data_IF_556071652350
#
_entry.id   IF_556071652350
#
_cell.length_a   1.000
_cell.length_b   1.000
_cell.length_c   1.000
_cell.angle_alpha   90.00
_cell.angle_beta   90.00
_cell.angle_gamma   90.00
#
_symmetry.space_group_name_H-M   'P 1'
#
loop_
_entity.id
_entity.type
_entity.pdbx_description
1 polymer ?
#
# COMPACT_ATOMS: atom_id res chain seq x y z
N UNK A 1 -13.74 8.13 1.97
CA UNK A 1 -12.10 7.45 2.27
C UNK A 1 -11.34 7.64 0.79
N UNK A 2 -10.47 8.03 0.77
CA UNK A 2 -9.46 7.55 -0.45
C UNK A 2 -8.34 6.83 0.05
N UNK A 3 -7.75 5.95 -1.01
CA UNK A 3 -6.71 5.15 -0.50
C UNK A 3 -5.36 5.95 -1.20
N UNK A 4 -4.35 6.12 -1.02
CA UNK A 4 -3.56 6.62 -2.05
C UNK A 4 -2.01 5.55 -1.17
N UNK A 5 -1.54 5.98 -2.08
CA UNK A 5 0.33 5.27 -2.28
C UNK A 5 1.43 6.29 -2.27
N UNK A 6 2.72 6.22 -1.87
CA UNK A 6 3.34 6.97 -1.96
C UNK A 6 4.71 6.02 -1.49
N UNK A 7 6.19 6.23 -2.13
CA UNK A 7 7.62 5.58 -1.62
C UNK A 7 8.39 6.37 -1.21
N UNK A 8 8.93 6.23 0.33
CA UNK A 8 10.32 6.37 0.87
C UNK A 8 10.69 5.37 1.42
N UNK A 9 12.20 5.37 0.60
CA UNK A 9 13.36 4.37 0.61
C UNK A 9 14.54 4.55 1.37
N UNK A 10 14.39 4.79 2.56
CA UNK A 10 15.84 5.10 3.89
C UNK A 10 16.69 4.40 3.87
N UNK A 11 16.49 3.17 3.89
CA UNK A 11 17.96 2.31 3.26
C UNK A 11 18.55 2.65 2.37
N UNK A 12 18.41 3.00 1.08
CA UNK A 12 19.40 3.62 -0.05
C UNK A 12 18.56 3.02 -1.11
N UNK A 13 19.20 2.87 -2.45
CA UNK A 13 19.00 2.45 -3.70
C UNK A 13 18.95 1.31 -4.16
N UNK A 14 20.09 0.45 -3.32
CA UNK A 14 20.36 -1.09 -2.72
C UNK A 14 19.05 -1.68 -2.39
N UNK A 15 18.20 -1.00 -1.46
CA UNK A 15 17.14 -1.70 -0.22
C UNK A 15 15.83 -0.91 -1.49
N UNK A 16 15.29 -0.87 -2.50
CA UNK A 16 13.82 0.02 -3.17
C UNK A 16 13.35 -1.49 -3.62
N UNK A 17 12.05 -1.32 -4.21
CA UNK A 17 11.18 -2.13 -4.92
C UNK A 17 10.80 -1.49 -6.69
N UNK A 18 10.69 -1.72 -6.86
CA UNK A 18 10.28 -1.39 -8.53
C UNK A 18 9.17 -1.37 -9.09
N UNK A 19 8.43 -0.70 -7.90
CA UNK A 19 6.87 -0.69 -7.83
C UNK A 19 6.81 0.82 -8.49
N UNK A 20 6.28 0.90 -9.60
CA UNK A 20 6.05 2.53 -10.66
C UNK A 20 4.75 2.85 -10.27
N UNK A 21 4.12 4.00 -10.70
CA UNK A 21 3.16 4.57 -10.69
C UNK A 21 1.70 3.97 -11.15
N UNK A 22 2.62 3.25 -12.01
CA UNK A 22 1.27 2.81 -13.30
C UNK A 22 0.76 1.72 -11.85
N UNK A 23 1.30 0.95 -11.31
CA UNK A 23 1.26 -0.20 -9.86
C UNK A 23 0.21 0.48 -8.95
N UNK A 24 0.47 1.81 -8.79
CA UNK A 24 0.60 2.01 -7.54
C UNK A 24 -1.08 2.90 -7.75
N UNK A 25 -1.53 3.51 -8.82
CA UNK A 25 -2.75 3.82 -9.45
C UNK A 25 -3.71 2.88 -10.02
N UNK A 26 -3.30 1.68 -10.01
CA UNK A 26 -4.35 0.36 -10.35
C UNK A 26 -4.12 -0.42 -8.63
N UNK A 27 -3.81 -0.12 -8.11
CA UNK A 27 -4.11 -0.50 -6.62
C UNK A 27 -4.38 0.57 -5.78
N UNK A 28 -4.72 1.74 -5.62
CA UNK A 28 -5.00 2.84 -5.31
C UNK A 28 -6.90 2.47 -6.07
N UNK A 29 -7.01 2.21 -7.25
CA UNK A 29 -8.31 2.12 -7.74
C UNK A 29 -8.95 0.52 -7.30
N UNK A 30 -7.99 -0.64 -7.30
CA UNK A 30 -8.91 -1.54 -6.87
C UNK A 30 -9.57 -1.22 -5.20
N UNK A 31 -8.63 -0.81 -4.31
CA UNK A 31 -9.03 -0.99 -3.17
C UNK A 31 -10.19 0.67 -2.83
N UNK A 32 -10.25 1.90 -3.47
CA UNK A 32 -11.21 2.43 -3.62
C UNK A 32 -12.33 1.90 -3.28
N UNK A 33 -12.25 0.70 -4.64
CA UNK A 33 -13.53 0.14 -4.98
C UNK A 33 -14.53 -0.79 -3.80
N UNK A 34 -13.48 -1.30 -2.37
CA UNK A 34 -14.16 -1.77 -1.40
C UNK A 34 -14.87 -0.75 -0.76
N UNK A 35 -14.80 0.41 -1.04
CA UNK A 35 -15.46 1.57 -0.30
C UNK A 35 -15.44 1.45 1.29
N UNK A 36 -13.95 0.71 1.84
CA UNK A 36 -14.03 0.93 2.89
C UNK A 36 -14.00 2.38 3.89
N UNK A 37 -14.55 2.65 5.15
CA UNK A 37 -14.45 4.22 5.89
C UNK A 37 -13.81 3.36 7.43
N UNK A 38 -12.76 4.32 7.50
CA UNK A 38 -12.19 4.30 9.04
C UNK A 38 -12.77 5.39 9.94
N UNK A 39 -13.86 5.37 10.72
CA UNK A 39 -15.11 5.55 11.54
C UNK A 39 -13.90 6.93 12.70
N UNK A 40 -12.93 6.50 13.27
CA UNK A 40 -11.84 6.92 13.99
C UNK A 40 -11.31 8.14 13.07
N UNK A 41 -11.17 8.07 12.01
CA UNK A 41 -10.82 9.25 11.37
C UNK A 41 -11.31 10.33 10.64
N UNK A 42 -12.98 10.04 10.53
CA UNK A 42 -14.10 10.38 10.17
C UNK A 42 -14.32 11.38 10.99
N UNK A 43 -14.34 10.96 12.20
CA UNK A 43 -14.55 11.75 13.86
C UNK A 43 -13.71 12.56 13.79
N UNK A 44 -12.36 12.09 13.33
CA UNK A 44 -11.19 13.22 13.76
C UNK A 44 -11.16 14.59 13.35
N UNK A 45 -11.42 14.19 12.21
CA UNK A 45 -11.69 15.31 10.49
C UNK A 45 -12.45 15.73 10.75
N UNK A 46 -13.73 15.53 11.30
CA UNK A 46 -14.97 16.22 11.11
C UNK A 46 -15.33 16.15 9.53
N UNK A 47 -15.18 14.86 8.65
CA UNK A 47 -15.44 14.96 7.19
C UNK A 47 -15.54 13.48 6.85
N UNK A 48 -16.02 13.09 6.06
CA UNK A 48 -16.13 11.73 4.91
C UNK A 48 -15.24 11.76 4.00
N UNK A 49 -14.49 12.87 4.09
CA UNK A 49 -13.57 13.38 2.70
C UNK A 49 -12.03 13.29 2.66
N UNK A 50 -12.29 12.39 3.77
CA UNK A 50 -10.35 12.08 4.32
C UNK A 50 -9.51 11.39 3.17
N UNK A 51 -8.26 11.34 3.38
CA UNK A 51 -7.35 10.21 3.06
C UNK A 51 -6.64 9.44 3.92
N UNK A 52 -6.56 8.16 3.71
CA UNK A 52 -5.35 7.13 4.09
C UNK A 52 -4.29 7.32 3.09
N UNK A 53 -2.95 7.00 3.81
CA UNK A 53 -1.54 6.90 2.69
C UNK A 53 -0.90 5.88 3.21
N UNK A 54 -0.94 4.86 2.50
CA UNK A 54 0.17 4.19 2.39
C UNK A 54 1.35 4.16 2.13
N UNK A 55 2.44 4.58 3.11
CA UNK A 55 3.93 4.54 2.67
C UNK A 55 4.66 3.26 2.43
N UNK A 56 5.06 3.28 1.27
CA UNK A 56 5.45 1.94 1.24
C UNK A 56 7.28 2.27 1.20
N UNK A 57 8.02 1.12 2.04
CA UNK A 57 9.60 1.45 1.94
C UNK A 57 9.64 -0.01 2.50
N UNK A 58 11.30 -0.18 2.05
CA UNK A 58 11.66 -1.40 2.35
C UNK A 58 12.96 -1.76 3.36
N UNK A 59 13.03 -2.49 4.17
CA UNK A 59 14.13 -2.57 5.54
C UNK A 59 14.82 -3.95 5.55
N UNK A 60 16.10 -4.24 5.74
CA UNK A 60 16.88 -4.83 6.21
C UNK A 60 16.85 -5.52 7.69
N UNK A 61 16.30 -4.28 8.36
CA UNK A 61 16.16 -4.78 10.02
C UNK A 61 15.36 -5.37 10.58
N UNK A 62 14.68 -6.05 9.59
CA UNK A 62 13.64 -6.55 9.94
C UNK A 62 12.56 -8.15 9.21
N UNK A 63 12.57 -8.95 9.78
CA UNK A 63 12.05 -10.44 8.70
C UNK A 63 10.65 -10.64 8.65
N UNK A 64 9.75 -9.67 9.04
CA UNK A 64 8.41 -9.19 8.89
C UNK A 64 8.13 -7.80 8.78
N UNK A 65 6.50 -7.83 8.04
CA UNK A 65 6.35 -6.53 8.04
C UNK A 65 6.21 -6.03 9.23
N UNK A 66 6.46 -4.48 8.83
CA UNK A 66 6.19 -3.57 10.31
C UNK A 66 5.25 -2.42 10.22
N UNK A 67 4.43 -2.09 10.37
CA UNK A 67 3.44 -0.94 10.10
C UNK A 67 3.78 0.14 11.43
N UNK A 68 4.01 1.02 10.67
CA UNK A 68 4.47 2.49 11.74
C UNK A 68 3.30 3.57 11.06
N UNK A 69 2.52 4.26 12.34
CA UNK A 69 1.62 5.34 12.43
C UNK A 69 0.81 5.49 13.89
N UNK A 70 -0.24 6.04 13.00
CA UNK A 70 -0.55 7.05 12.28
C UNK A 70 0.32 8.21 11.99
N UNK A 71 0.48 9.07 11.26
CA UNK A 71 0.84 10.41 11.61
C UNK A 71 -0.15 10.98 10.66
N UNK A 72 -0.95 11.97 11.46
CA UNK A 72 -1.64 12.91 10.56
C UNK A 72 -1.65 14.09 10.73
N UNK A 73 -2.06 14.67 9.23
CA UNK A 73 -1.64 15.70 9.03
C UNK A 73 -3.16 16.52 8.30
N UNK A 74 -4.24 17.24 9.31
CA UNK A 74 -4.95 17.77 9.98
C UNK A 74 -5.67 18.65 8.76
N UNK A 75 -4.61 19.87 8.65
CA UNK A 75 -4.94 20.72 7.28
C UNK A 75 -5.42 20.11 6.22
N UNK A 76 -4.86 18.65 5.80
CA UNK A 76 -4.91 18.18 4.04
C UNK A 76 -6.22 16.85 4.37
N UNK A 77 -6.72 16.47 5.72
CA UNK A 77 -7.29 15.83 5.95
C UNK A 77 -6.51 13.84 5.57
N UNK A 78 -5.50 14.15 5.80
CA UNK A 78 -4.41 13.06 5.63
C UNK A 78 -4.05 12.22 6.81
N UNK A 79 -3.93 10.90 6.58
CA UNK A 79 -3.87 10.02 7.82
C UNK A 79 -2.34 8.68 6.96
N UNK A 80 -1.14 8.65 7.27
CA UNK A 80 -0.54 8.31 6.95
C UNK A 80 0.33 7.12 7.71
N UNK A 81 0.67 5.74 7.25
CA UNK A 81 1.13 4.67 7.72
C UNK A 81 2.14 4.30 6.83
N UNK A 82 3.05 3.87 7.56
CA UNK A 82 4.60 3.76 6.56
C UNK A 82 4.56 1.84 6.91
N UNK A 83 4.60 1.01 6.06
CA UNK A 83 4.67 -0.13 5.69
C UNK A 83 6.16 -0.54 5.22
N UNK A 84 7.17 -0.85 6.22
CA UNK A 84 8.39 -1.62 5.98
C UNK A 84 8.35 -2.51 5.89
N UNK A 85 8.72 -3.31 4.80
CA UNK A 85 8.18 -3.77 3.67
C UNK A 85 9.80 -5.05 4.27
N UNK A 86 9.94 -6.15 4.28
CA UNK A 86 11.64 -6.83 4.72
C UNK A 86 12.02 -6.87 3.01
N UNK A 87 13.15 -6.37 2.82
CA UNK A 87 13.86 -6.23 1.94
C UNK A 87 14.85 -7.50 1.46
N UNK A 88 14.25 -8.45 -0.04
CA UNK A 88 14.22 -9.48 -0.69
C UNK A 88 14.86 -9.52 -1.81
N UNK A 89 16.18 -10.20 -2.36
CA UNK A 89 16.39 -10.36 -3.73
C UNK A 89 15.56 -10.67 -4.19
N UNK A 90 15.46 -10.89 -5.71
CA UNK A 90 14.59 -11.52 -6.75
C UNK A 90 14.72 -11.21 -8.50
N UNK A 91 15.09 -12.12 -8.57
CA UNK A 91 15.38 -12.26 -10.31
C UNK A 91 14.55 -11.95 -11.31
N UNK A 92 13.30 -12.27 -10.67
CA UNK A 92 12.21 -12.57 -11.72
C UNK A 92 11.11 -11.28 -10.82
N UNK A 93 10.49 -10.44 -11.62
CA UNK A 93 10.25 -9.24 -11.66
C UNK A 93 8.51 -9.27 -10.85
N UNK A 94 7.72 -10.84 -11.28
CA UNK A 94 6.37 -10.66 -11.08
C UNK A 94 6.45 -11.18 -9.50
N UNK A 95 7.33 -11.82 -9.09
CA UNK A 95 7.76 -12.65 -8.06
C UNK A 95 8.10 -11.57 -6.93
N UNK A 96 8.84 -10.53 -7.24
CA UNK A 96 9.01 -9.74 -6.44
C UNK A 96 7.93 -8.35 -5.88
N UNK A 97 7.01 -8.38 -6.98
CA UNK A 97 5.87 -7.25 -6.84
C UNK A 97 4.85 -8.00 -6.40
N UNK A 98 4.92 -9.06 -6.44
CA UNK A 98 3.77 -10.49 -5.78
C UNK A 98 4.29 -10.48 -4.31
N UNK A 99 5.02 -10.60 -3.77
CA UNK A 99 5.96 -10.34 -2.65
C UNK A 99 5.34 -8.72 -1.76
N UNK A 100 5.91 -7.90 -2.75
CA UNK A 100 5.49 -6.53 -1.78
C UNK A 100 4.29 -6.58 -1.98
N UNK A 101 3.07 -6.67 -3.14
CA UNK A 101 1.52 -6.61 -2.62
C UNK A 101 1.44 -7.08 -1.78
N UNK A 102 1.43 -8.71 -1.37
CA UNK A 102 1.02 -9.32 -0.53
C UNK A 102 1.46 -8.40 0.96
N UNK A 103 2.30 -8.05 1.28
CA UNK A 103 2.89 -7.22 2.44
C UNK A 103 1.79 -6.05 2.60
N UNK A 104 1.51 -5.11 1.19
CA UNK A 104 0.99 -4.27 1.25
C UNK A 104 -0.47 -4.89 1.73
N UNK A 105 -1.32 -5.89 1.57
CA UNK A 105 -2.04 -6.60 1.62
C UNK A 105 -2.20 -6.80 3.08
N UNK A 106 -1.26 -7.27 3.53
CA UNK A 106 -1.50 -7.38 4.97
C UNK A 106 -1.02 -6.25 5.89
N UNK A 107 -0.28 -4.97 5.89
CA UNK A 107 -0.55 -3.66 6.08
C UNK A 107 -1.91 -3.17 5.90
N UNK A 108 -2.55 -3.29 5.12
CA UNK A 108 -3.60 -2.67 4.96
C UNK A 108 -4.95 -3.71 5.84
N UNK A 109 -4.75 -4.64 5.69
CA UNK A 109 -5.62 -5.39 7.06
C UNK A 109 -5.65 -4.82 8.66
N UNK A 110 -3.66 -5.40 8.92
CA UNK A 110 -3.90 -5.14 9.98
C UNK A 110 -4.17 -3.46 10.38
N UNK A 111 -4.13 -2.53 9.34
CA UNK A 111 -4.75 -1.32 9.57
C UNK A 111 -6.10 -1.18 9.93
N UNK A 112 -6.55 -1.72 8.91
CA UNK A 112 -8.32 -2.07 9.12
C UNK A 112 -8.83 -2.80 10.55
N UNK A 113 -8.09 -3.34 10.51
CA UNK A 113 -8.57 -3.95 11.77
C UNK A 113 -8.34 -3.81 13.02
N UNK A 114 -6.91 -3.12 13.39
CA UNK A 114 -6.53 -1.97 14.39
C UNK A 114 -7.78 -1.09 14.51
N UNK A 115 -8.19 -0.33 13.63
CA UNK A 115 -9.25 0.84 13.81
C UNK A 115 -10.76 -0.54 13.73
N UNK A 116 -11.10 -1.80 13.66
CA UNK A 116 -12.25 -2.18 14.04
C UNK A 116 -12.99 -1.92 12.62
N UNK A 117 -12.68 -2.45 12.00
CA UNK A 117 -13.00 -1.77 10.39
C UNK A 117 -13.35 -3.00 9.42
N UNK A 118 -14.05 -3.41 8.52
CA UNK A 118 -13.86 -4.54 7.94
C UNK A 118 -12.61 -4.86 6.46
N UNK A 119 -11.62 -5.87 7.18
CA UNK A 119 -10.96 -5.67 6.08
C UNK A 119 -11.11 -7.00 5.08
N UNK A 120 -12.17 -7.55 4.77
CA UNK A 120 -12.48 -8.56 3.62
C UNK A 120 -12.59 -7.76 2.41
N UNK A 121 -12.34 -8.40 1.28
CA UNK A 121 -12.02 -7.55 0.09
C UNK A 121 -10.59 -7.04 -0.15
N UNK A 122 -9.77 -7.31 0.51
CA UNK A 122 -8.50 -6.94 0.45
C UNK A 122 -7.64 -7.85 -0.24
N UNK A 123 -7.40 -8.94 0.34
CA UNK A 123 -6.31 -9.60 -0.38
C UNK A 123 -7.35 -10.33 -2.24
N UNK A 124 -8.30 -9.89 -2.49
CA UNK A 124 -9.05 -10.25 -3.19
C UNK A 124 -8.72 -9.45 -4.30
N UNK A 125 -8.88 -8.16 -3.77
CA UNK A 125 -8.72 -6.59 -4.54
C UNK A 125 -6.65 -6.69 -5.34
N UNK A 126 -6.07 -7.20 -4.14
CA UNK A 126 -4.88 -7.45 -4.35
C UNK A 126 -4.14 -8.56 -5.63
N UNK A 127 -5.47 -10.00 -5.51
CA UNK A 127 -5.44 -10.74 -6.43
C UNK A 127 -5.31 -10.56 -7.98
N UNK A 128 -6.19 -9.26 -7.58
CA UNK A 128 -6.44 -8.92 -9.23
C UNK A 128 -5.79 -8.06 -9.76
N UNK A 129 -4.66 -7.22 -9.13
CA UNK A 129 -3.75 -6.30 -9.49
C UNK A 129 -2.59 -7.64 -9.90
N UNK A 130 -2.59 -8.35 -8.96
CA UNK A 130 -1.27 -8.83 -9.28
C UNK A 130 -1.58 -10.12 -10.86
N UNK A 131 -2.62 -10.67 -10.83
CA UNK A 131 -3.24 -10.87 -11.99
C UNK A 131 -2.96 -10.28 -13.08
N UNK A 132 -3.26 -9.13 -13.04
CA UNK A 132 -3.03 -8.33 -14.28
C UNK A 132 -1.72 -8.16 -14.54
N UNK A 133 -1.20 -7.94 -13.36
CA UNK A 133 0.60 -7.46 -13.93
C UNK A 133 0.90 -8.79 -14.09
N UNK A 134 0.83 -10.01 -13.86
CA UNK A 134 1.34 -11.20 -14.41
C UNK A 134 0.95 -11.43 -15.90
N UNK A 135 -0.12 -11.30 -16.48
CA UNK A 135 -0.48 -10.87 -17.93
C UNK A 135 0.17 -10.08 -18.93
N UNK A 136 0.79 -8.98 -17.95
CA UNK A 136 1.35 -7.95 -19.12
C UNK A 136 2.30 -7.47 -18.22
N UNK A 137 3.40 -8.09 -17.63
CA UNK A 137 4.35 -7.54 -16.84
C UNK A 137 5.34 -6.28 -17.67
N UNK A 138 5.82 -6.28 -18.75
CA UNK A 138 5.78 -5.22 -19.38
C UNK A 138 5.67 -3.76 -19.13
N UNK A 139 4.42 -3.70 -19.24
CA UNK A 139 3.20 -2.68 -19.08
C UNK A 139 3.41 -1.92 -17.59
N UNK A 140 3.56 -3.29 -16.59
CA UNK A 140 3.63 -2.96 -15.54
C UNK A 140 4.97 -2.11 -14.50
N UNK A 141 6.27 -2.49 -15.62
CA UNK A 141 7.16 -2.43 -15.52
C UNK A 141 7.80 -0.85 -15.64
N UNK A 142 7.01 -0.31 -16.86
CA UNK A 142 7.33 1.31 -16.69
C UNK A 142 6.39 1.87 -16.10
N UNK A 143 7.14 3.27 -15.84
CA UNK A 143 6.52 4.51 -15.46
C UNK A 143 5.61 5.20 -16.94
N UNK A 144 4.17 5.43 -16.41
CA UNK A 144 2.93 6.15 -17.17
C UNK A 144 3.32 7.73 -17.19
N UNK A 145 3.34 8.11 -17.77
CA UNK A 145 3.01 9.58 -18.12
C UNK A 145 1.80 10.20 -17.31
#
# INVERSE_FOLDING_TARGET
MKVYFSQIYLEGENTTFPITNTIIHLLSIQLDKLNKNLNHYEKLFKADDFSIIFVISATRKSETLNVKGPTTKSKDKETYFSLFIPYREFSVFTIQISYVLDNIAEGIIFVLDKYKTDSSGVKEAISEVKALIESDPEKYQKWTK
#
